data_IF_813971987252
#
_entry.id   IF_813971987252
#
_cell.length_a   1.000
_cell.length_b   1.000
_cell.length_c   1.000
_cell.angle_alpha   90.00
_cell.angle_beta   90.00
_cell.angle_gamma   90.00
#
_symmetry.space_group_name_H-M   'P 1'
#
loop_
_entity.id
_entity.type
_entity.pdbx_description
1 polymer ?
#
# COMPACT_ATOMS: atom_id res chain seq x y z
N UNK A 1 -1.89 -8.33 3.88
CA UNK A 1 -2.07 -7.43 2.17
C UNK A 1 -2.01 -8.41 1.55
N UNK A 2 -1.17 -9.47 0.98
CA UNK A 2 -0.80 -10.43 0.23
C UNK A 2 -2.00 -10.83 -0.69
N UNK A 3 -2.65 -11.97 0.13
CA UNK A 3 -4.13 -12.22 -0.37
C UNK A 3 -5.01 -11.41 -0.87
N UNK A 4 -5.16 -10.08 -0.45
CA UNK A 4 -6.07 -9.25 -0.92
C UNK A 4 -5.47 -8.44 -2.08
N UNK A 5 -4.18 -8.13 -2.13
CA UNK A 5 -3.54 -7.94 -3.89
C UNK A 5 -3.47 -9.00 -4.82
N UNK A 6 -3.15 -10.04 -4.19
CA UNK A 6 -3.08 -11.03 -5.28
C UNK A 6 -5.04 -11.34 -5.98
N UNK A 7 -5.89 -11.01 -5.22
CA UNK A 7 -7.18 -11.60 -5.28
C UNK A 7 -7.79 -9.91 -6.23
N UNK A 8 -7.86 -8.80 -5.47
CA UNK A 8 -8.42 -7.55 -5.81
C UNK A 8 -8.20 -7.54 -7.32
N UNK A 9 -9.45 -6.81 -7.73
CA UNK A 9 -9.35 -6.33 -9.14
C UNK A 9 -8.76 -4.59 -8.69
N UNK A 10 -8.40 -3.86 -9.51
CA UNK A 10 -7.76 -2.72 -9.83
C UNK A 10 -9.05 -1.96 -10.35
N UNK A 11 -9.89 -1.13 -9.13
CA UNK A 11 -11.00 -0.37 -9.81
C UNK A 11 -10.77 0.76 -9.68
N UNK A 12 -11.33 1.79 -10.42
CA UNK A 12 -11.03 3.47 -10.78
C UNK A 12 -10.96 4.30 -9.82
N UNK A 13 -11.23 3.83 -8.72
CA UNK A 13 -10.86 4.21 -7.26
C UNK A 13 -9.83 4.32 -6.67
N UNK A 14 -8.80 3.65 -7.58
CA UNK A 14 -7.67 3.25 -7.30
C UNK A 14 -6.63 4.28 -7.94
N UNK A 15 -7.44 5.30 -9.44
CA UNK A 15 -7.09 6.24 -10.18
C UNK A 15 -7.60 7.65 -9.21
N UNK A 16 -7.88 7.18 -8.45
CA UNK A 16 -8.33 8.61 -7.84
C UNK A 16 -7.52 9.06 -6.84
N UNK A 17 -6.52 8.33 -5.96
CA UNK A 17 -5.55 8.26 -5.37
C UNK A 17 -4.50 9.41 -5.84
N UNK A 18 -3.51 9.54 -4.60
CA UNK A 18 -2.42 10.37 -5.33
C UNK A 18 -1.44 9.77 -6.15
N UNK A 19 -0.68 10.31 -7.00
CA UNK A 19 0.04 9.50 -8.01
C UNK A 19 1.06 8.01 -7.35
N UNK A 20 1.75 8.33 -6.40
CA UNK A 20 2.62 7.81 -5.74
C UNK A 20 2.16 6.63 -4.94
N UNK A 21 0.51 6.88 -4.46
CA UNK A 21 0.06 5.42 -3.97
C UNK A 21 -0.39 4.56 -4.94
N UNK A 22 -0.61 5.50 -6.13
CA UNK A 22 -1.18 4.47 -7.20
C UNK A 22 -0.31 3.36 -7.91
N UNK A 23 0.86 4.12 -7.74
CA UNK A 23 2.25 3.48 -8.16
C UNK A 23 2.32 2.51 -7.00
N UNK A 24 2.39 2.82 -6.36
CA UNK A 24 2.95 1.77 -5.13
C UNK A 24 1.29 0.67 -4.86
N UNK A 25 0.47 0.86 -5.36
CA UNK A 25 -0.70 -0.58 -5.18
C UNK A 25 0.07 -1.01 -6.35
N UNK A 26 -0.36 -0.62 -7.43
CA UNK A 26 0.35 -1.29 -8.65
C UNK A 26 1.78 -2.06 -8.66
N UNK A 27 2.84 -1.35 -8.14
CA UNK A 27 4.39 -2.59 -8.09
C UNK A 27 3.70 -3.49 -6.65
N UNK A 28 3.09 -3.12 -5.95
CA UNK A 28 2.58 -4.35 -4.88
C UNK A 28 1.85 -5.00 -5.46
N UNK A 29 1.04 -5.35 -6.15
CA UNK A 29 -0.02 -6.33 -6.69
C UNK A 29 1.10 -6.68 -7.65
N UNK A 30 1.82 -6.51 -8.68
CA UNK A 30 2.67 -6.54 -9.65
C UNK A 30 3.71 -7.91 -8.88
N UNK A 31 4.20 -7.23 -8.04
CA UNK A 31 5.23 -8.04 -7.11
C UNK A 31 4.74 -9.59 -6.42
N UNK A 32 3.45 -9.24 -5.66
CA UNK A 32 2.45 -10.26 -5.03
C UNK A 32 2.57 -11.15 -6.27
N UNK A 33 1.69 -11.35 -7.68
CA UNK A 33 0.80 -11.82 -8.54
C UNK A 33 2.28 -12.68 -9.35
N UNK A 34 3.54 -11.92 -9.24
CA UNK A 34 4.67 -12.52 -9.75
C UNK A 34 5.28 -13.24 -8.75
N UNK A 35 5.29 -13.33 -7.69
CA UNK A 35 5.71 -14.19 -6.53
C UNK A 35 4.89 -15.09 -6.54
N UNK A 36 3.66 -15.27 -6.45
CA UNK A 36 2.65 -16.08 -6.72
C UNK A 36 3.05 -17.39 -7.77
N UNK A 37 3.14 -16.49 -8.86
CA UNK A 37 3.17 -17.51 -10.02
C UNK A 37 4.75 -18.02 -10.28
N UNK A 38 5.89 -17.61 -9.62
CA UNK A 38 6.99 -18.45 -9.55
C UNK A 38 6.78 -18.99 -8.49
N UNK A 39 6.80 -20.50 -8.93
CA UNK A 39 6.55 -21.34 -7.80
C UNK A 39 7.99 -21.76 -6.83
N UNK A 40 8.81 -20.94 -6.39
CA UNK A 40 10.09 -20.66 -5.49
C UNK A 40 9.79 -20.18 -5.01
N UNK A 41 9.98 -20.86 -3.43
CA UNK A 41 10.38 -20.22 -2.15
C UNK A 41 11.24 -19.06 -2.10
N UNK A 42 11.64 -18.56 -2.51
CA UNK A 42 12.70 -17.74 -2.47
C UNK A 42 12.21 -16.73 -1.50
N UNK A 43 13.12 -16.27 -1.08
CA UNK A 43 13.10 -15.15 -0.23
C UNK A 43 13.47 -13.74 -0.70
N UNK A 44 11.97 -13.61 -1.42
CA UNK A 44 11.52 -12.38 -2.67
C UNK A 44 11.45 -11.29 -1.46
N UNK A 45 12.50 -10.39 -1.67
CA UNK A 45 11.82 -9.26 -0.82
C UNK A 45 11.26 -8.52 -1.36
N UNK A 46 9.93 -8.38 -1.12
CA UNK A 46 8.85 -7.24 -1.99
C UNK A 46 8.69 -6.23 -1.48
N UNK A 47 9.29 -5.42 -2.07
CA UNK A 47 10.00 -4.11 -1.81
C UNK A 47 8.79 -2.97 -1.99
N UNK A 48 8.07 -3.13 -2.81
CA UNK A 48 6.37 -2.41 -2.76
C UNK A 48 5.88 -2.82 -1.76
N UNK A 49 5.62 -4.37 -1.53
CA UNK A 49 4.66 -4.54 -0.62
C UNK A 49 5.39 -4.18 0.68
N UNK A 50 6.42 -4.27 0.88
CA UNK A 50 7.07 -3.61 2.39
C UNK A 50 6.88 -2.16 2.86
N UNK A 51 6.96 -1.55 1.92
CA UNK A 51 6.65 0.52 1.41
C UNK A 51 5.19 0.39 2.01
N UNK A 52 4.18 -0.54 1.30
CA UNK A 52 2.96 -0.17 1.04
C UNK A 52 2.69 -1.13 2.81
N UNK A 53 3.01 -1.95 3.13
CA UNK A 53 2.50 -2.52 4.77
C UNK A 53 3.14 -1.03 5.50
N UNK A 54 4.14 -0.63 5.45
CA UNK A 54 4.92 0.51 6.05
C UNK A 54 3.38 1.61 5.91
N UNK A 55 3.01 2.15 4.79
CA UNK A 55 1.88 3.55 5.11
C UNK A 55 0.64 2.38 5.87
N UNK A 56 0.49 1.60 5.57
CA UNK A 56 -0.74 1.21 6.06
C UNK A 56 -0.53 1.08 7.96
N UNK A 57 0.78 0.40 8.43
CA UNK A 57 0.89 0.58 9.49
C UNK A 57 0.97 2.01 10.40
N UNK A 58 1.68 2.99 8.91
CA UNK A 58 1.56 4.24 9.49
C UNK A 58 -0.27 4.79 9.88
N UNK A 59 -0.92 4.76 8.68
CA UNK A 59 -2.16 4.95 9.38
C UNK A 59 -3.01 4.45 10.58
N UNK A 60 -2.39 3.37 10.89
CA UNK A 60 -2.82 2.31 12.19
C UNK A 60 -2.53 3.21 13.21
N UNK A 61 -1.26 3.91 13.22
CA UNK A 61 -0.87 4.43 14.61
C UNK A 61 -1.17 5.99 14.59
N UNK A 62 -1.86 6.18 13.58
CA UNK A 62 -2.17 7.43 13.85
C UNK A 62 -3.75 7.84 13.77
N UNK A 63 -4.42 6.83 13.40
CA UNK A 63 -5.57 6.26 13.51
C UNK A 63 -6.05 5.82 15.27
N UNK A 64 -4.58 6.40 16.17
CA UNK A 64 -4.83 5.56 17.59
C UNK A 64 -5.54 4.03 18.04
N UNK A 65 -5.05 3.25 16.49
CA UNK A 65 -5.70 1.67 16.55
C UNK A 65 -7.26 2.18 15.95
N UNK A 66 -7.37 3.06 16.02
CA UNK A 66 -9.14 2.86 15.86
C UNK A 66 -9.63 3.09 14.68
N UNK A 67 -10.66 1.94 14.04
CA UNK A 67 -11.00 2.03 12.52
C UNK A 67 -12.03 3.32 12.17
N UNK A 68 -12.51 3.65 13.65
CA UNK A 68 -13.45 4.85 13.14
C UNK A 68 -12.92 6.17 12.59
N UNK A 69 -11.63 6.06 13.08
CA UNK A 69 -10.63 6.96 12.85
C UNK A 69 -9.51 6.93 11.63
N UNK A 70 -9.39 5.65 11.05
CA UNK A 70 -8.64 5.31 9.83
C UNK A 70 -9.21 5.83 8.56
N UNK A 71 -10.36 6.10 8.31
CA UNK A 71 -10.71 7.14 7.31
C UNK A 71 -10.01 8.22 7.31
N UNK A 72 -10.18 9.21 8.24
CA UNK A 72 -10.05 10.21 8.55
C UNK A 72 -8.46 10.36 8.44
N UNK A 73 -7.69 9.60 8.96
CA UNK A 73 -6.25 9.28 8.92
C UNK A 73 -4.91 9.43 7.48
N UNK A 74 -6.51 8.04 6.53
CA UNK A 74 -6.22 8.05 5.25
C UNK A 74 -6.16 9.02 4.25
N UNK A 75 -7.50 10.06 4.58
CA UNK A 75 -7.86 11.36 3.79
C UNK A 75 -6.36 12.39 4.06
N UNK A 76 -6.35 12.56 5.14
CA UNK A 76 -5.31 13.49 5.86
C UNK A 76 -4.22 12.70 5.08
N UNK A 77 -3.47 11.97 4.85
CA UNK A 77 -2.55 11.46 4.31
C UNK A 77 -2.06 11.62 2.67
N UNK A 78 -3.46 11.22 2.07
CA UNK A 78 -3.86 11.37 0.59
C UNK A 78 -3.86 12.71 0.24
N UNK A 79 -4.04 13.57 1.54
CA UNK A 79 -4.32 15.13 1.11
C UNK A 79 -2.46 16.06 1.01
N UNK A 80 -1.89 15.26 2.16
CA UNK A 80 -0.43 15.72 2.10
C UNK A 80 0.83 14.20 1.13
N UNK A 81 0.81 15.19 0.17
CA UNK A 81 1.79 14.15 -0.84
C UNK A 81 3.15 14.54 -0.43
N UNK A 82 3.58 15.46 0.10
CA UNK A 82 5.36 15.42 0.76
C UNK A 82 5.33 14.61 1.96
N UNK A 83 4.24 14.26 3.18
CA UNK A 83 4.10 13.58 4.08
C UNK A 83 4.36 12.06 3.78
N UNK A 84 3.78 11.45 2.97
CA UNK A 84 3.60 10.87 1.90
C UNK A 84 4.36 10.01 1.09
N UNK A 85 5.30 11.21 0.49
CA UNK A 85 6.71 10.91 -0.19
C UNK A 85 7.67 10.62 0.49
N UNK A 86 7.21 10.88 1.84
CA UNK A 86 8.33 10.90 2.77
C UNK A 86 8.45 9.37 3.36
N UNK A 87 7.01 9.12 3.77
CA UNK A 87 7.02 7.79 4.13
C UNK A 87 7.20 6.42 3.02
N UNK A 88 7.29 7.05 1.90
CA UNK A 88 7.73 5.97 1.04
C UNK A 88 8.92 5.50 0.24
N UNK A 89 9.98 6.94 1.22
CA UNK A 89 11.15 7.03 0.86
C UNK A 89 12.29 6.42 1.59
N UNK A 90 11.76 6.52 2.87
CA UNK A 90 12.00 5.95 4.25
C UNK A 90 12.10 4.53 4.30
#
# INVERSE_FOLDING_TARGET
MTSYLAEAAITDDVYALPIHLQRLLMEAKEEVVFGQAKLTPDKATHPALDRLERVRSFCWLRSDADVANLMSSVVELVADDDELEHILMD
#
